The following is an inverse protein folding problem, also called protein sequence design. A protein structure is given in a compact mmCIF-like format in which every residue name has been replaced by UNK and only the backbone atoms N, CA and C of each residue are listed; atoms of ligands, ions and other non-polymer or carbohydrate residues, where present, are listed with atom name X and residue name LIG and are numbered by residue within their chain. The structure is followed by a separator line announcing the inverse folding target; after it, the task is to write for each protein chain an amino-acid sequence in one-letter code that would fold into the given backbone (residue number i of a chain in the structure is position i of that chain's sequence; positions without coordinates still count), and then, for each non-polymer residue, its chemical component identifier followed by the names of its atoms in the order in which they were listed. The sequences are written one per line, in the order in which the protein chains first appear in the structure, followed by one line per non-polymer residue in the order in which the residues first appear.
data_IF_617838941985
#
_entry.id   IF_617838941985
#
_cell.length_a   1.000
_cell.length_b   1.000
_cell.length_c   1.000
_cell.angle_alpha   90.00
_cell.angle_beta   90.00
_cell.angle_gamma   90.00
#
_symmetry.space_group_name_H-M   'P 1'
#
loop_
_entity.id
_entity.type
_entity.pdbx_description
1 polymer ?
#
# COMPACT_ATOMS: atom_id res chain seq x y z
N UNK A 1 -34.71 0.02 -9.26
CA UNK A 1 -33.30 -0.24 -8.88
C UNK A 1 -32.93 0.39 -7.87
N UNK A 2 -32.53 1.58 -7.51
CA UNK A 2 -32.59 2.41 -6.44
C UNK A 2 -32.89 1.98 -5.42
N UNK A 3 -34.62 2.13 -5.48
CA UNK A 3 -35.19 1.57 -3.82
C UNK A 3 -35.23 0.35 -3.99
N UNK A 4 -34.66 -0.46 -4.66
CA UNK A 4 -34.68 -2.14 -4.70
C UNK A 4 -33.40 -2.79 -4.16
N UNK A 5 -32.42 -1.75 -4.56
CA UNK A 5 -30.89 -1.98 -3.64
C UNK A 5 -30.95 -1.56 -2.83
N UNK A 6 -31.61 0.28 -2.29
CA UNK A 6 -31.75 0.13 -0.89
C UNK A 6 -32.56 -1.17 0.33
N UNK A 7 -33.46 -1.03 -0.53
CA UNK A 7 -34.41 -2.17 0.17
C UNK A 7 -33.40 -3.12 0.92
N UNK A 8 -32.99 -3.90 -0.39
CA UNK A 8 -32.64 -5.08 -0.02
C UNK A 8 -31.05 -4.74 0.78
N UNK A 9 -30.48 -3.50 0.89
CA UNK A 9 -29.63 -3.13 2.00
C UNK A 9 -30.03 -3.23 2.89
N UNK A 10 -30.93 -3.03 2.92
CA UNK A 10 -31.57 -2.64 4.71
C UNK A 10 -31.77 -3.65 5.52
N UNK A 11 -32.43 -4.93 4.29
CA UNK A 11 -32.97 -6.31 4.91
C UNK A 11 -32.10 -6.61 5.59
N UNK A 12 -30.52 -6.87 4.39
CA UNK A 12 -29.15 -7.43 5.01
C UNK A 12 -28.44 -7.14 6.09
N UNK A 13 -28.73 -5.62 6.41
CA UNK A 13 -28.12 -4.68 7.38
C UNK A 13 -28.92 -5.46 8.85
N UNK A 14 -30.08 -5.37 8.79
CA UNK A 14 -30.76 -5.57 9.54
C UNK A 14 -29.97 -7.41 9.96
N UNK A 15 -30.28 -8.46 8.86
CA UNK A 15 -29.94 -9.34 9.63
C UNK A 15 -28.68 -9.96 10.26
N UNK A 16 -27.49 -9.02 9.75
CA UNK A 16 -26.01 -8.89 10.10
C UNK A 16 -26.39 -8.20 11.37
N UNK A 17 -27.06 -7.03 11.57
CA UNK A 17 -27.04 -6.62 13.25
C UNK A 17 -27.57 -7.79 14.42
N UNK A 18 -28.64 -8.79 13.55
CA UNK A 18 -29.20 -9.51 14.53
C UNK A 18 -28.00 -10.76 15.23
N UNK A 19 -27.07 -10.92 13.50
CA UNK A 19 -26.00 -11.85 13.75
C UNK A 19 -24.95 -11.23 15.24
N UNK A 20 -25.06 -9.83 14.52
CA UNK A 20 -23.66 -9.07 16.32
C UNK A 20 -23.74 -8.87 17.04
N UNK A 21 -25.64 -9.21 17.21
CA UNK A 21 -25.94 -9.02 18.71
C UNK A 21 -25.52 -10.37 19.85
N UNK A 22 -24.92 -11.23 19.14
CA UNK A 22 -24.62 -12.51 19.86
C UNK A 22 -23.45 -12.36 20.56
N UNK A 23 -23.65 -12.36 22.02
CA UNK A 23 -22.45 -12.51 22.70
C UNK A 23 -20.57 -13.07 22.10
N UNK A 24 -21.13 -14.63 21.46
CA UNK A 24 -20.35 -15.09 20.75
C UNK A 24 -19.64 -14.60 20.04
N UNK A 25 -19.96 -13.51 19.07
CA UNK A 25 -19.34 -13.35 17.80
C UNK A 25 -18.42 -12.24 17.81
N UNK A 26 -17.64 -12.91 17.82
CA UNK A 26 -15.96 -11.70 18.27
C UNK A 26 -15.58 -11.70 16.65
N UNK A 27 -15.26 -9.78 16.47
CA UNK A 27 -15.41 -9.58 15.24
C UNK A 27 -13.51 -8.48 15.57
N UNK A 28 -12.89 -8.68 14.22
CA UNK A 28 -12.18 -8.13 14.41
C UNK A 28 -12.28 -6.72 13.13
N UNK A 29 -11.72 -5.57 13.89
CA UNK A 29 -11.65 -4.32 12.72
C UNK A 29 -10.95 -3.94 11.77
N UNK A 30 -11.18 -3.22 10.43
CA UNK A 30 -10.01 -2.56 10.37
C UNK A 30 -10.63 -1.36 9.73
N UNK A 31 -9.76 -0.21 10.00
CA UNK A 31 -10.06 1.46 9.25
C UNK A 31 -9.79 2.01 8.84
N UNK A 32 -9.89 2.82 7.55
CA UNK A 32 -8.96 3.71 7.01
C UNK A 32 -9.45 5.48 6.66
N UNK A 33 -8.89 5.87 6.79
CA UNK A 33 -9.46 7.71 7.19
C UNK A 33 -8.42 8.03 5.55
N UNK A 34 -9.34 8.72 4.63
CA UNK A 34 -8.68 9.11 3.52
C UNK A 34 -9.32 10.51 3.19
N UNK A 35 -8.93 11.62 2.27
CA UNK A 35 -9.35 12.79 1.80
C UNK A 35 -9.87 12.83 0.36
N UNK A 36 -10.83 12.94 -0.10
CA UNK A 36 -11.24 13.44 -1.22
C UNK A 36 -10.86 14.51 -2.14
N UNK A 37 -10.80 14.29 -3.51
CA UNK A 37 -10.34 15.86 -4.54
C UNK A 37 -11.33 16.52 -4.14
N UNK A 38 -12.20 16.63 -3.30
CA UNK A 38 -13.28 17.71 -3.01
C UNK A 38 -12.83 18.20 -1.26
N UNK A 39 -11.50 18.01 -1.01
CA UNK A 39 -11.12 18.41 0.30
C UNK A 39 -12.16 17.55 1.62
N UNK A 40 -13.08 16.58 1.42
CA UNK A 40 -14.03 15.92 2.23
C UNK A 40 -13.25 14.55 3.05
N UNK A 41 -13.45 14.88 4.12
CA UNK A 41 -12.79 13.82 5.04
C UNK A 41 -13.39 12.50 5.28
N UNK A 42 -12.79 11.24 4.87
CA UNK A 42 -14.10 10.20 5.06
C UNK A 42 -13.50 8.90 5.87
N UNK A 43 -14.10 8.20 6.37
CA UNK A 43 -13.87 7.16 7.25
C UNK A 43 -14.17 5.67 6.74
N UNK A 44 -13.91 4.37 6.42
CA UNK A 44 -14.03 3.53 6.42
C UNK A 44 -13.95 2.52 7.68
N UNK A 45 -15.15 2.29 7.99
CA UNK A 45 -15.01 0.85 9.25
C UNK A 45 -15.92 -0.51 8.53
N UNK A 46 -14.71 -1.50 8.61
CA UNK A 46 -14.49 -2.76 7.76
C UNK A 46 -14.83 -3.94 9.11
N UNK A 47 -15.97 -4.85 9.39
CA UNK A 47 -16.03 -5.99 10.01
C UNK A 47 -15.31 -7.22 9.74
N UNK A 48 -14.61 -8.17 10.55
CA UNK A 48 -14.06 -9.18 9.38
C UNK A 48 -14.72 -9.95 10.89
N UNK A 49 -15.13 -11.43 10.52
CA UNK A 49 -15.76 -12.09 11.57
C UNK A 49 -15.31 -13.54 10.93
N UNK A 50 -15.81 -14.72 11.58
CA UNK A 50 -16.00 -16.24 11.26
C UNK A 50 -17.36 -16.30 11.11
N UNK A 51 -18.40 -16.61 10.50
CA UNK A 51 -19.99 -16.98 10.38
C UNK A 51 -20.61 -18.15 11.38
N UNK A 52 -21.29 -18.61 11.56
CA UNK A 52 -21.76 -19.80 12.04
C UNK A 52 -21.42 -21.15 10.96
N UNK A 53 -20.99 -20.65 9.95
CA UNK A 53 -20.80 -21.66 9.28
C UNK A 53 -19.35 -22.28 8.80
N UNK A 54 -18.26 -21.46 10.14
CA UNK A 54 -16.90 -21.61 9.79
C UNK A 54 -16.27 -20.54 8.33
N UNK A 55 -17.63 -20.07 7.62
CA UNK A 55 -17.12 -19.01 6.46
C UNK A 55 -16.08 -17.51 7.24
N UNK A 56 -15.13 -17.30 6.66
CA UNK A 56 -14.57 -15.80 6.92
C UNK A 56 -15.34 -14.73 6.00
N UNK A 57 -16.11 -14.01 7.04
CA UNK A 57 -16.65 -12.99 6.21
C UNK A 57 -16.15 -11.34 6.56
N UNK A 58 -16.15 -11.10 5.78
CA UNK A 58 -15.44 -9.11 5.33
C UNK A 58 -17.13 -8.10 5.44
N UNK A 59 -17.43 -7.76 5.74
CA UNK A 59 -18.29 -6.39 5.56
C UNK A 59 -17.80 -4.65 5.95
N UNK A 60 -18.58 -4.10 4.87
CA UNK A 60 -18.09 -2.86 5.51
C UNK A 60 -19.73 -2.14 5.92
N UNK A 61 -19.19 -1.88 7.41
CA UNK A 61 -20.26 -1.59 8.05
C UNK A 61 -20.46 -0.44 8.23
N UNK A 62 -19.65 0.47 7.83
CA UNK A 62 -20.03 1.90 7.60
C UNK A 62 -19.01 2.94 6.35
N UNK A 63 -19.13 3.71 6.02
CA UNK A 63 -18.47 4.59 4.83
C UNK A 63 -18.81 5.59 5.47
N UNK A 64 -18.13 6.79 6.05
CA UNK A 64 -19.24 7.95 6.34
C UNK A 64 -18.12 8.87 6.18
N UNK A 65 -18.86 10.49 5.69
CA UNK A 65 -17.87 11.97 6.01
C UNK A 65 -17.95 11.75 7.47
N UNK A 66 -16.69 12.55 8.14
CA UNK A 66 -16.05 13.03 9.43
C UNK A 66 -15.74 14.20 9.36
N UNK A 67 -15.31 15.30 10.70
CA UNK A 67 -15.12 16.68 10.20
C UNK A 67 -13.22 16.50 9.87
N UNK A 68 -12.49 15.92 10.59
CA UNK A 68 -11.35 15.59 10.35
C UNK A 68 -10.42 14.48 10.55
N UNK A 69 -9.43 13.63 10.84
CA UNK A 69 -8.98 12.54 10.99
C UNK A 69 -8.10 12.68 12.36
N UNK A 70 -8.54 13.73 13.43
CA UNK A 70 -8.50 13.71 14.73
C UNK A 70 -8.81 12.25 15.31
N UNK A 71 -7.29 11.48 16.30
CA UNK A 71 -7.72 9.80 16.68
C UNK A 71 -9.55 10.61 17.72
N UNK A 72 -9.47 11.29 18.72
CA UNK A 72 -10.81 11.64 19.52
C UNK A 72 -12.24 11.63 18.30
N UNK A 73 -11.78 12.00 16.88
CA UNK A 73 -13.15 12.16 15.92
C UNK A 73 -13.16 11.10 15.37
N UNK A 74 -12.43 9.96 14.67
CA UNK A 74 -12.27 8.75 14.56
C UNK A 74 -12.62 7.74 15.42
N UNK A 75 -12.36 7.81 16.56
CA UNK A 75 -12.40 6.89 17.86
C UNK A 75 -14.01 6.83 18.24
N UNK A 76 -14.66 8.47 18.57
CA UNK A 76 -15.84 8.49 19.02
C UNK A 76 -16.77 8.24 17.99
N UNK A 77 -16.65 8.31 16.76
CA UNK A 77 -17.80 7.81 15.37
C UNK A 77 -17.48 6.06 15.26
N UNK A 78 -16.17 5.34 15.30
CA UNK A 78 -16.45 4.01 15.37
C UNK A 78 -17.04 3.44 16.72
N UNK A 79 -16.99 4.10 18.04
CA UNK A 79 -17.77 3.41 19.23
C UNK A 79 -19.36 3.91 18.32
N UNK A 80 -19.67 5.22 17.74
CA UNK A 80 -20.78 5.28 17.08
C UNK A 80 -21.47 3.90 16.61
N UNK A 81 -20.84 3.64 15.54
CA UNK A 81 -20.84 2.68 14.62
C UNK A 81 -21.14 1.34 15.56
N UNK A 82 -20.27 0.88 16.18
CA UNK A 82 -20.31 -0.16 17.17
C UNK A 82 -21.86 -0.21 17.75
N UNK A 83 -21.96 0.85 18.87
CA UNK A 83 -23.44 0.81 19.11
C UNK A 83 -24.44 0.53 18.27
N UNK A 84 -24.07 1.42 17.20
CA UNK A 84 -25.54 1.17 15.72
C UNK A 84 -25.62 -0.36 15.91
N UNK A 85 -24.67 -0.89 15.70
CA UNK A 85 -24.31 -2.53 14.98
C UNK A 85 -24.42 -3.81 15.92
N UNK A 86 -24.90 -2.87 16.89
CA UNK A 86 -24.60 -3.98 18.58
C UNK A 86 -23.72 -5.06 18.51
N UNK A 87 -22.67 -4.29 18.20
CA UNK A 87 -21.17 -4.93 18.24
C UNK A 87 -20.37 -4.73 19.19
N UNK A 88 -20.55 -5.54 19.86
CA UNK A 88 -19.57 -5.55 22.09
C UNK A 88 -18.55 -6.40 22.26
N UNK A 89 -18.22 -7.36 21.60
CA UNK A 89 -17.24 -8.02 21.28
C UNK A 89 -15.93 -7.72 20.33
N UNK A 90 -15.19 -6.94 20.41
CA UNK A 90 -13.82 -6.41 19.64
C UNK A 90 -12.80 -7.38 19.58
N UNK A 91 -12.26 -8.19 19.25
CA UNK A 91 -10.81 -8.78 19.52
C UNK A 91 -9.82 -7.97 19.02
N UNK A 92 -10.06 -6.89 17.65
CA UNK A 92 -8.76 -6.04 17.84
C UNK A 92 -9.44 -5.23 16.64
N UNK A 93 -7.97 -4.02 16.28
CA UNK A 93 -9.10 -3.12 15.26
C UNK A 93 -7.06 -2.97 14.39
N UNK A 94 -6.93 -2.93 13.21
CA UNK A 94 -6.12 -2.42 12.34
C UNK A 94 -6.18 -1.14 11.97
N UNK A 95 -5.30 -0.49 12.16
CA UNK A 95 -5.12 0.64 11.55
C UNK A 95 -3.73 1.48 11.09
N UNK A 96 -4.17 1.92 10.18
CA UNK A 96 -2.63 2.76 9.26
C UNK A 96 -1.58 3.23 11.01
N UNK A 97 -0.12 3.38 10.39
CA UNK A 97 0.33 3.78 11.47
C UNK A 97 0.68 5.80 11.49
N UNK A 98 -0.36 6.24 11.35
CA UNK A 98 -0.65 7.48 12.00
C UNK A 98 -0.83 7.70 13.58
N UNK A 99 -0.40 8.61 13.95
CA UNK A 99 -0.25 9.07 15.10
C UNK A 99 -1.73 9.32 15.95
N UNK A 100 -1.96 9.64 15.15
CA UNK A 100 -3.66 10.13 15.26
C UNK A 100 -4.51 8.84 15.77
N UNK A 101 -4.28 7.57 15.08
CA UNK A 101 -5.28 6.27 15.33
C UNK A 101 -4.68 5.77 17.12
N UNK A 102 -3.29 6.48 17.09
CA UNK A 102 -3.02 5.49 18.70
C UNK A 102 -3.97 6.43 19.61
N UNK A 103 -4.11 7.57 19.71
CA UNK A 103 -5.47 8.64 20.41
C UNK A 103 -6.84 7.47 20.11
N UNK A 104 -7.20 7.48 19.28
CA UNK A 104 -8.53 6.58 18.62
C UNK A 104 -8.42 5.27 19.21
N UNK A 105 -7.36 4.20 19.53
CA UNK A 105 -7.14 3.02 19.71
C UNK A 105 -7.14 3.25 21.14
N UNK A 106 -6.49 3.92 21.68
CA UNK A 106 -7.10 4.29 23.27
C UNK A 106 -8.09 4.19 24.02
N UNK A 107 -8.99 5.16 23.30
CA UNK A 107 -10.34 5.57 23.47
C UNK A 107 -10.71 4.62 23.28
N UNK A 108 -10.95 3.76 22.05
CA UNK A 108 -11.79 2.61 22.02
C UNK A 108 -11.54 1.37 22.50
N UNK A 109 -10.31 1.18 23.07
CA UNK A 109 -10.09 0.17 24.12
C UNK A 109 -10.75 0.51 25.61
N UNK A 110 -10.63 1.40 26.32
CA UNK A 110 -10.94 1.94 27.08
C UNK A 110 -12.58 1.77 27.66
N UNK A 111 -12.94 2.21 26.11
CA UNK A 111 -14.52 1.97 25.99
C UNK A 111 -15.25 -0.03 25.85
N UNK A 112 -14.44 -0.81 25.13
CA UNK A 112 -14.43 -1.89 24.83
C UNK A 112 -14.52 -2.63 26.52
N UNK A 113 -13.38 -2.27 26.98
CA UNK A 113 -13.08 -2.90 28.43
C UNK A 113 -14.41 -2.84 28.92
N UNK A 114 -15.15 -1.73 29.15
CA UNK A 114 -16.53 -1.07 29.86
C UNK A 114 -17.40 -2.31 29.36
N UNK A 115 -17.57 -2.81 28.38
CA UNK A 115 -18.47 -3.65 27.69
C UNK A 115 -18.56 -5.55 27.99
N UNK A 116 -17.07 -5.34 29.07
CA UNK A 116 -16.88 -6.88 28.86
C UNK A 116 -16.61 -7.60 27.74
N UNK A 117 -16.32 -6.64 26.45
CA UNK A 117 -15.77 -6.91 24.88
C UNK A 117 -14.43 -7.45 24.81
N UNK A 118 -13.40 -7.69 25.76
CA UNK A 118 -12.57 -7.99 25.41
C UNK A 118 -11.75 -9.40 25.31
N UNK A 119 -10.84 -9.31 24.57
CA UNK A 119 -10.07 -10.54 24.14
C UNK A 119 -8.59 -10.57 24.97
N UNK A 120 -8.49 -11.55 26.01
CA UNK A 120 -7.46 -11.44 27.01
C UNK A 120 -7.45 -10.19 28.25
N UNK A 121 -6.25 -9.52 28.20
CA UNK A 121 -5.73 -8.20 28.84
C UNK A 121 -5.93 -7.21 27.78
N UNK A 122 -6.28 -7.34 26.88
CA UNK A 122 -6.03 -5.76 25.36
C UNK A 122 -4.81 -5.76 24.72
N UNK A 123 -3.85 -6.96 24.99
CA UNK A 123 -2.43 -6.19 24.69
C UNK A 123 -2.18 -6.62 22.84
N UNK A 124 -3.18 -7.22 22.43
CA UNK A 124 -3.65 -7.75 20.74
C UNK A 124 -4.47 -6.62 20.05
N UNK A 125 -5.06 -5.69 21.42
CA UNK A 125 -6.43 -5.23 20.34
C UNK A 125 -6.18 -3.85 19.26
N UNK A 126 -4.58 -3.80 19.56
CA UNK A 126 -3.81 -2.53 18.12
C UNK A 126 -3.40 -3.59 18.03
N UNK A 127 -3.49 -3.58 16.29
CA UNK A 127 -2.69 -4.28 15.51
C UNK A 127 -2.77 -2.94 13.86
N UNK A 128 -1.21 -2.56 14.05
CA UNK A 128 -1.18 -1.98 12.99
C UNK A 128 -0.98 -2.80 11.51
N UNK A 129 -0.79 -1.71 10.27
CA UNK A 129 -0.89 -1.83 8.93
C UNK A 129 0.53 -2.12 8.52
N UNK A 130 0.53 -3.63 8.13
CA UNK A 130 1.73 -4.17 7.66
C UNK A 130 1.78 -3.36 6.02
N UNK A 131 1.11 -3.37 5.54
CA UNK A 131 0.99 -2.52 3.85
C UNK A 131 1.27 -1.25 4.57
N UNK A 132 1.16 -0.54 5.11
CA UNK A 132 1.95 0.75 5.45
C UNK A 132 2.73 0.54 6.13
N UNK A 133 3.36 -0.17 7.16
CA UNK A 133 4.69 0.02 8.04
C UNK A 133 5.76 -0.42 6.70
N UNK A 134 5.28 -1.50 5.61
CA UNK A 134 6.41 -2.08 4.06
C UNK A 134 6.53 -0.70 3.68
N UNK A 135 5.80 -0.10 3.36
CA UNK A 135 5.49 1.43 2.61
C UNK A 135 6.45 2.68 3.06
N UNK A 136 6.24 2.63 4.71
CA UNK A 136 7.50 3.41 5.35
C UNK A 136 9.23 2.56 5.54
N UNK A 137 8.85 0.92 5.64
CA UNK A 137 10.47 1.00 5.45
C UNK A 137 10.94 1.04 3.99
N UNK A 138 10.48 0.52 2.78
CA UNK A 138 10.98 1.15 1.30
C UNK A 138 10.99 2.47 1.15
N UNK A 139 10.15 3.20 1.21
CA UNK A 139 10.71 4.40 1.14
C UNK A 139 11.47 5.27 1.76
N UNK A 140 11.91 4.55 3.27
CA UNK A 140 13.21 4.99 3.79
C UNK A 140 14.13 4.89 3.05
N UNK A 141 14.59 3.47 2.31
CA UNK A 141 15.67 2.73 1.81
C UNK A 141 15.93 3.88 0.25
N UNK A 142 14.77 3.90 -0.57
CA UNK A 142 14.37 4.77 -1.55
C UNK A 142 14.38 6.85 -1.24
N UNK A 143 14.54 7.02 -0.15
CA UNK A 143 14.35 8.27 0.32
C UNK A 143 16.25 9.23 -0.12
N UNK A 144 17.09 8.32 -0.24
CA UNK A 144 18.44 8.67 -1.20
C UNK A 144 18.17 8.68 -2.58
N UNK A 145 18.34 9.71 -3.00
CA UNK A 145 17.92 9.91 -4.59
C UNK A 145 19.02 9.24 -5.29
N UNK A 146 18.78 8.11 -5.66
CA UNK A 146 19.58 7.56 -6.78
C UNK A 146 19.58 7.84 -7.44
N UNK A 147 20.73 7.97 -8.08
CA UNK A 147 21.19 8.71 -9.60
C UNK A 147 20.44 8.16 -10.71
N UNK A 148 20.44 6.48 -10.37
CA UNK A 148 19.58 5.64 -11.91
C UNK A 148 18.08 5.68 -11.48
N UNK A 149 17.80 5.98 -10.55
CA UNK A 149 16.36 5.88 -10.18
C UNK A 149 15.78 7.19 -10.85
N UNK A 150 16.47 8.58 -10.52
CA UNK A 150 16.41 9.64 -10.76
C UNK A 150 16.44 9.95 -12.84
N UNK A 151 16.95 9.32 -12.95
CA UNK A 151 17.36 9.29 -14.25
C UNK A 151 16.16 8.60 -15.36
N UNK A 152 15.76 7.02 -14.80
CA UNK A 152 14.60 6.61 -15.78
C UNK A 152 13.31 7.48 -15.41
N UNK A 153 12.87 8.48 -13.76
CA UNK A 153 11.96 9.14 -13.85
C UNK A 153 12.01 10.50 -14.80
N UNK A 154 13.03 10.76 -15.13
CA UNK A 154 13.61 11.98 -15.85
C UNK A 154 12.83 10.91 -17.26
N UNK A 155 13.15 10.24 -17.81
CA UNK A 155 13.07 9.21 -19.50
C UNK A 155 11.87 9.11 -19.41
N UNK A 156 10.97 8.87 -18.16
CA UNK A 156 9.58 8.27 -18.31
C UNK A 156 8.93 9.47 -18.14
N UNK A 157 9.19 10.97 -17.56
CA UNK A 157 8.86 12.27 -17.48
C UNK A 157 8.85 12.89 -19.61
N UNK A 158 10.03 12.73 -20.05
CA UNK A 158 9.94 12.73 -21.04
C UNK A 158 8.84 12.39 -22.00
N UNK A 159 8.60 10.73 -22.53
CA UNK A 159 7.97 9.88 -23.35
C UNK A 159 6.35 10.51 -23.05
N UNK A 160 6.09 11.02 -21.56
CA UNK A 160 4.70 10.98 -21.33
C UNK A 160 4.61 12.61 -21.12
N UNK A 161 5.68 13.75 -21.74
CA UNK A 161 5.24 14.66 -21.14
C UNK A 161 4.43 15.63 -22.34
N UNK A 162 4.26 14.55 -23.83
CA UNK A 162 3.51 14.97 -24.63
C UNK A 162 3.17 13.63 -25.60
N UNK A 163 1.93 13.90 -26.34
CA UNK A 163 1.55 12.84 -27.39
C UNK A 163 2.67 12.77 -28.51
N UNK A 164 3.67 13.60 -28.70
CA UNK A 164 4.36 13.76 -30.04
C UNK A 164 5.09 13.19 -29.57
N UNK A 165 5.75 13.03 -28.69
CA UNK A 165 7.00 12.50 -27.95
C UNK A 165 6.75 10.59 -27.75
N UNK A 166 5.39 10.40 -27.10
CA UNK A 166 4.37 9.16 -26.74
C UNK A 166 4.46 8.90 -28.28
N UNK A 167 4.22 9.26 -29.24
CA UNK A 167 4.03 8.59 -30.90
C UNK A 167 5.63 8.10 -31.18
N UNK A 168 6.28 9.03 -30.98
CA UNK A 168 8.19 8.84 -31.20
C UNK A 168 8.61 8.00 -30.20
N UNK A 169 8.09 7.62 -28.87
CA UNK A 169 8.57 6.60 -28.81
C UNK A 169 8.11 5.24 -28.47
N UNK A 170 6.86 5.23 -29.23
CA UNK A 170 5.99 4.31 -29.88
C UNK A 170 6.79 3.54 -31.33
N UNK A 171 7.15 4.31 -32.22
CA UNK A 171 7.80 4.40 -33.58
C UNK A 171 8.90 3.40 -33.19
N UNK A 172 10.10 3.90 -31.52
CA UNK A 172 11.06 3.10 -31.58
C UNK A 172 10.89 1.54 -30.33
N UNK A 173 9.83 1.56 -30.08
CA UNK A 173 9.07 0.36 -29.61
C UNK A 173 9.09 -1.07 -30.71
N UNK A 174 8.19 -0.09 -31.89
CA UNK A 174 7.97 -0.88 -32.69
C UNK A 174 9.36 -1.37 -33.48
N UNK A 175 10.17 -0.22 -33.81
CA UNK A 175 11.29 -0.81 -34.19
C UNK A 175 12.05 -1.75 -33.70
N UNK A 176 12.23 -1.54 -32.62
CA UNK A 176 13.28 -2.64 -31.25
C UNK A 176 12.49 -3.91 -31.85
N UNK A 177 11.09 -4.12 -32.26
CA UNK A 177 10.43 -5.68 -31.97
C UNK A 177 10.14 -5.88 -30.97
N UNK A 178 9.96 -5.23 -29.78
CA UNK A 178 9.58 -5.08 -29.09
C UNK A 178 8.10 -5.32 -28.74
N UNK A 179 8.07 -6.80 -28.33
CA UNK A 179 5.73 -6.97 -28.01
C UNK A 179 5.18 -7.12 -26.44
N UNK A 180 6.44 -6.43 -26.12
CA UNK A 180 5.79 -6.10 -24.53
C UNK A 180 4.71 -5.66 -24.49
N UNK A 181 3.68 -5.54 -23.65
CA UNK A 181 2.15 -4.32 -23.96
C UNK A 181 2.18 -3.52 -22.83
N UNK A 182 2.94 -3.89 -21.63
CA UNK A 182 3.27 -2.82 -20.32
C UNK A 182 3.60 -1.55 -20.59
N UNK A 183 2.88 -0.31 -20.29
CA UNK A 183 3.62 0.86 -20.18
C UNK A 183 4.16 1.59 -19.84
N UNK A 184 4.63 2.39 -19.80
CA UNK A 184 5.59 3.27 -19.01
C UNK A 184 4.70 4.17 -18.17
N UNK A 185 5.15 4.01 -17.17
CA UNK A 185 4.64 5.04 -15.66
C UNK A 185 5.38 6.03 -14.96
N UNK A 186 4.68 6.93 -14.61
CA UNK A 186 5.82 7.88 -13.73
C UNK A 186 5.14 7.26 -12.24
N UNK A 187 6.23 7.31 -11.24
CA UNK A 187 6.43 7.08 -10.16
C UNK A 187 5.24 8.03 -9.33
N UNK A 188 5.24 7.56 -7.84
CA UNK A 188 4.41 8.63 -7.05
C UNK A 188 5.42 8.06 -6.07
N UNK A 189 6.20 9.81 -4.97
CA UNK A 189 7.10 9.19 -4.07
C UNK A 189 6.58 8.96 -2.53
N UNK A 190 5.79 8.55 -2.42
CA UNK A 190 4.61 8.15 -1.06
C UNK A 190 4.18 6.33 -1.72
N UNK A 191 4.52 6.18 -2.55
CA UNK A 191 3.97 4.95 -3.02
C UNK A 191 5.12 3.96 -3.75
N UNK A 192 5.68 3.76 -2.83
CA UNK A 192 6.90 2.86 -3.66
C UNK A 192 6.23 1.78 -4.88
N UNK A 193 5.74 0.92 -4.40
CA UNK A 193 5.37 0.08 -5.17
C UNK A 193 4.92 0.66 -6.85
N UNK A 194 4.45 2.10 -6.94
CA UNK A 194 4.49 2.55 -8.23
C UNK A 194 6.18 2.78 -8.82
N UNK A 195 7.13 2.99 -7.79
CA UNK A 195 8.12 3.28 -8.14
C UNK A 195 8.77 1.66 -8.93
N UNK A 196 8.62 0.27 -7.98
CA UNK A 196 9.07 -0.81 -8.30
C UNK A 196 8.57 -1.03 -9.95
N UNK A 197 6.46 -0.54 -10.22
CA UNK A 197 6.17 -0.77 -11.59
C UNK A 197 7.04 -0.04 -12.54
N UNK A 198 7.38 1.51 -12.44
CA UNK A 198 7.89 2.12 -13.34
C UNK A 198 9.62 1.53 -13.71
N UNK A 199 10.22 0.81 -12.55
CA UNK A 199 11.45 0.62 -12.82
C UNK A 199 11.49 -0.77 -13.62
N UNK A 200 10.38 -1.63 -13.23
CA UNK A 200 9.61 -3.26 -14.09
C UNK A 200 9.66 -2.76 -15.45
N UNK A 201 8.34 -1.60 -15.87
CA UNK A 201 8.12 -1.56 -17.03
C UNK A 201 9.77 -0.67 -17.68
N UNK A 202 9.84 0.18 -17.36
CA UNK A 202 11.27 0.79 -18.15
C UNK A 202 12.21 -0.63 -18.94
N UNK A 203 12.89 -1.18 -17.77
CA UNK A 203 13.46 -2.32 -18.20
C UNK A 203 13.03 -3.18 -19.66
N UNK A 204 11.72 -3.31 -19.97
CA UNK A 204 11.19 -3.77 -20.70
C UNK A 204 11.44 -3.35 -21.95
N UNK A 205 12.32 -1.91 -21.61
CA UNK A 205 11.66 -0.80 -23.08
C UNK A 205 13.17 -0.17 -23.14
N UNK A 206 14.48 -1.11 -22.96
CA UNK A 206 15.60 -0.02 -23.30
C UNK A 206 16.22 -0.23 -24.19
N UNK A 207 16.03 -1.07 -25.60
CA UNK A 207 16.73 -1.38 -26.61
C UNK A 207 15.44 0.29 -27.37
N UNK A 208 14.76 0.67 -26.46
CA UNK A 208 13.50 1.15 -27.24
C UNK A 208 14.24 2.96 -27.02
N UNK A 209 14.80 2.97 -25.56
CA UNK A 209 15.28 3.88 -24.94
C UNK A 209 16.59 4.14 -25.71
N UNK A 210 17.60 3.18 -26.15
CA UNK A 210 18.60 3.85 -26.78
C UNK A 210 18.55 4.14 -27.89
N UNK A 211 17.33 3.82 -29.00
CA UNK A 211 16.95 4.33 -30.13
C UNK A 211 16.79 5.59 -30.12
N UNK A 212 15.63 5.99 -28.91
CA UNK A 212 15.30 7.22 -28.94
C UNK A 212 16.21 8.64 -28.70
N UNK A 213 17.29 7.59 -27.87
CA UNK A 213 18.68 8.79 -27.74
C UNK A 213 19.64 8.93 -28.81
N UNK A 214 19.46 7.90 -29.75
CA UNK A 214 20.21 7.86 -30.96
C UNK A 214 19.72 9.18 -32.09
N UNK A 215 17.84 8.62 -32.07
CA UNK A 215 17.26 9.50 -33.43
C UNK A 215 16.41 11.04 -32.56
N UNK A 216 16.06 10.94 -31.60
CA UNK A 216 15.55 12.10 -31.08
C UNK A 216 16.21 12.88 -30.32
N UNK A 217 17.05 14.11 -31.56
CA UNK A 217 17.88 15.77 -31.03
C UNK A 217 17.20 15.98 -29.36
N UNK A 218 16.00 16.29 -29.37
CA UNK A 218 15.20 17.19 -28.08
C UNK A 218 15.24 16.14 -26.93
N UNK A 219 15.22 14.82 -27.17
CA UNK A 219 15.83 13.74 -25.93
C UNK A 219 17.01 14.65 -25.54
N UNK A 220 18.17 14.28 -25.85
CA UNK A 220 19.44 14.53 -25.50
C UNK A 220 19.24 15.91 -25.10
N UNK A 221 18.77 17.05 -25.91
CA UNK A 221 19.04 17.92 -25.42
C UNK A 221 18.07 18.60 -23.96
N UNK A 222 17.36 17.67 -23.60
CA UNK A 222 16.18 17.78 -22.16
C UNK A 222 17.06 17.03 -21.06
N UNK A 223 18.45 16.08 -21.79
CA UNK A 223 19.45 15.80 -20.32
C UNK A 223 20.71 16.37 -20.85
N UNK A 224 20.96 17.13 -21.82
CA UNK A 224 22.11 18.26 -21.74
C UNK A 224 23.11 16.92 -21.73
N UNK A 225 24.32 17.56 -21.37
CA UNK A 225 25.96 16.91 -21.57
C UNK A 225 25.99 15.53 -21.35
N UNK A 226 25.10 15.03 -20.76
CA UNK A 226 24.82 13.44 -20.83
C UNK A 226 24.15 12.56 -21.16
N UNK A 227 24.71 11.17 -21.41
CA UNK A 227 22.97 10.28 -21.82
C UNK A 227 22.69 10.26 -20.55
N UNK A 228 20.89 10.13 -20.60
CA UNK A 228 20.16 9.74 -19.65
C UNK A 228 20.41 8.56 -18.91
N UNK A 229 20.76 7.92 -19.57
CA UNK A 229 20.70 5.76 -18.56
C UNK A 229 21.66 5.48 -19.43
N UNK A 230 22.76 4.91 -18.63
CA UNK A 230 23.90 4.37 -19.39
C UNK A 230 23.81 2.92 -19.17
N UNK A 231 24.81 2.37 -19.41
CA UNK A 231 24.91 0.36 -19.07
C UNK A 231 25.07 0.77 -17.69
N UNK A 232 25.31 1.16 -16.95
CA UNK A 232 25.56 0.86 -15.42
C UNK A 232 24.30 1.02 -14.93
N UNK A 233 23.59 2.03 -15.45
CA UNK A 233 22.07 2.22 -14.79
C UNK A 233 21.24 1.81 -14.98
N UNK A 234 21.59 0.72 -16.09
CA UNK A 234 20.75 -0.54 -16.78
C UNK A 234 20.97 -1.39 -15.45
N UNK A 235 22.11 -1.86 -15.22
CA UNK A 235 22.18 -2.72 -14.39
C UNK A 235 21.89 -2.67 -13.04
N UNK A 236 22.61 -1.18 -12.19
CA UNK A 236 21.50 -0.50 -11.20
C UNK A 236 19.97 -0.83 -10.81
N UNK A 237 19.30 -0.41 -12.04
CA UNK A 237 18.02 -0.64 -12.30
C UNK A 237 17.48 -2.14 -12.20
N UNK A 238 18.10 -3.13 -12.82
CA UNK A 238 17.66 -4.36 -12.71
C UNK A 238 18.09 -4.82 -11.16
N UNK A 239 19.02 -4.42 -10.66
CA UNK A 239 19.61 -4.86 -9.33
C UNK A 239 18.27 -4.93 -8.52
N UNK A 240 18.01 -3.31 -8.70
CA UNK A 240 16.74 -2.67 -7.81
C UNK A 240 15.38 -3.46 -8.05
N UNK A 241 15.18 -3.77 -9.19
CA UNK A 241 13.65 -4.66 -9.53
C UNK A 241 13.80 -5.84 -8.63
N UNK A 242 15.06 -6.91 -8.84
CA UNK A 242 15.32 -8.00 -8.03
C UNK A 242 15.33 -7.90 -6.55
N UNK A 243 15.93 -7.02 -6.24
CA UNK A 243 15.90 -6.62 -4.61
C UNK A 243 14.62 -6.14 -3.97
N UNK A 244 13.60 -5.45 -5.18
CA UNK A 244 12.65 -4.85 -4.51
C UNK A 244 11.11 -5.68 -4.34
N UNK A 245 11.61 -6.82 -5.65
CA UNK A 245 10.39 -8.02 -6.20
C UNK A 245 9.77 -8.47 -4.79
N UNK A 246 10.79 -8.67 -3.85
CA UNK A 246 10.21 -9.62 -2.41
C UNK A 246 8.79 -8.64 -2.07
N UNK A 247 9.42 -7.39 -1.43
CA UNK A 247 8.55 -6.64 -1.13
C UNK A 247 7.32 -6.34 -2.12
N UNK A 248 7.44 -6.43 -3.28
CA UNK A 248 6.33 -6.00 -3.66
C UNK A 248 5.53 -7.02 -4.14
N UNK A 249 5.64 -8.48 -4.16
CA UNK A 249 4.78 -9.57 -3.55
C UNK A 249 4.40 -9.58 -2.27
N UNK A 250 4.87 -9.15 -1.41
CA UNK A 250 4.66 -9.20 0.09
C UNK A 250 3.51 -7.93 0.24
N UNK A 251 3.68 -6.81 -0.50
CA UNK A 251 2.68 -5.70 -0.57
C UNK A 251 1.40 -6.41 -0.81
N UNK A 252 1.62 -7.05 -2.22
CA UNK A 252 0.11 -7.57 -2.90
C UNK A 252 -0.46 -8.85 -2.17
N UNK A 253 0.29 -9.66 -1.52
CA UNK A 253 0.19 -10.76 -0.53
C UNK A 253 -1.03 -9.48 0.97
N UNK A 254 -0.81 -8.85 1.64
CA UNK A 254 -1.21 -7.85 2.37
C UNK A 254 -2.07 -7.23 2.01
N UNK A 255 -1.78 -6.87 1.13
CA UNK A 255 -3.33 -5.65 0.27
C UNK A 255 -4.34 -7.12 -0.22
N UNK A 256 -4.38 -8.30 -0.01
CA UNK A 256 -5.75 -8.80 -0.48
C UNK A 256 -6.58 -9.11 0.63
N UNK A 257 -7.53 -8.86 -0.01
CA UNK A 257 -8.98 -8.76 0.54
C UNK A 257 -9.96 -9.95 0.29
N UNK A 258 -9.64 -10.94 0.06
CA UNK A 258 -10.73 -12.14 -0.39
C UNK A 258 -10.18 -13.40 0.46
N UNK A 259 -9.31 -13.19 1.14
CA UNK A 259 -8.87 -14.59 2.25
C UNK A 259 -7.87 -14.15 3.35
N UNK A 260 -8.33 -15.04 4.22
CA UNK A 260 -7.47 -14.78 5.45
C UNK A 260 -6.24 -14.69 5.14
N UNK A 261 -5.87 -13.30 5.41
CA UNK A 261 -4.14 -12.63 4.99
C UNK A 261 -3.08 -12.85 6.15
N UNK A 262 -3.45 -12.98 7.43
CA UNK A 262 -2.52 -12.83 8.81
C UNK A 262 -1.45 -13.82 8.74
N UNK A 263 -1.73 -15.25 8.30
CA UNK A 263 -0.57 -16.08 8.34
C UNK A 263 -0.02 -16.32 7.26
N UNK A 264 -0.36 -16.09 5.87
CA UNK A 264 0.71 -15.71 5.15
C UNK A 264 1.55 -14.55 5.31
N UNK A 265 1.24 -13.56 5.85
CA UNK A 265 1.68 -12.23 6.25
C UNK A 265 2.75 -12.51 7.17
N UNK A 266 2.91 -13.22 7.98
CA UNK A 266 3.93 -13.42 9.33
C UNK A 266 4.66 -13.84 7.82
N UNK A 267 4.57 -15.15 7.16
CA UNK A 267 5.60 -15.75 6.30
C UNK A 267 6.47 -14.22 6.06
N UNK A 268 5.84 -13.66 5.18
CA UNK A 268 6.09 -12.45 4.22
C UNK A 268 7.23 -12.08 5.42
N UNK A 269 6.76 -10.88 6.13
CA UNK A 269 7.12 -10.15 7.16
C UNK A 269 8.68 -10.89 7.58
N UNK A 270 8.76 -12.38 7.82
CA UNK A 270 10.28 -13.33 8.20
C UNK A 270 10.89 -12.50 7.05
N UNK A 271 10.56 -12.95 5.39
CA UNK A 271 11.04 -12.82 4.56
C UNK A 271 11.79 -11.54 4.31
N UNK A 272 10.98 -10.88 4.00
CA UNK A 272 12.00 -9.44 4.64
C UNK A 272 12.61 -8.89 5.64
N UNK A 273 12.75 -9.18 6.58
CA UNK A 273 13.75 -9.22 7.36
C UNK A 273 14.53 -10.08 7.60
N UNK A 274 14.80 -11.17 6.86
CA UNK A 274 15.68 -12.01 6.55
C UNK A 274 16.57 -11.31 5.40
N UNK A 275 15.77 -10.57 4.35
CA UNK A 275 16.37 -10.27 3.25
C UNK A 275 17.01 -8.70 3.48
N UNK A 276 16.66 -8.19 4.28
CA UNK A 276 17.30 -7.14 4.78
C UNK A 276 18.27 -7.01 5.42
N UNK A 277 18.10 -8.05 6.08
CA UNK A 277 19.43 -8.90 7.29
C UNK A 277 20.90 -9.11 6.23
N UNK A 278 20.46 -9.92 5.24
CA UNK A 278 21.59 -10.00 4.21
C UNK A 278 22.07 -9.11 3.21
N UNK A 279 21.10 -7.93 2.86
CA UNK A 279 21.39 -6.84 2.32
C UNK A 279 22.34 -5.59 3.11
N UNK A 280 22.06 -5.66 4.11
CA UNK A 280 22.93 -5.07 5.04
C UNK A 280 24.78 -5.59 4.73
N UNK A 281 25.14 -6.88 4.40
CA UNK A 281 25.95 -7.35 4.39
C UNK A 281 26.04 -7.21 2.61
N UNK A 282 25.49 -6.56 1.90
CA UNK A 282 26.26 -6.58 0.41
C UNK A 282 27.13 -6.03 -0.05
N UNK A 283 27.83 -6.73 -0.70
CA UNK A 283 29.26 -6.20 -1.40
C UNK A 283 28.95 -4.50 -2.23
N UNK A 284 28.22 -4.20 -2.55
CA UNK A 284 27.37 -3.17 -3.30
C UNK A 284 27.41 -1.92 -2.20
N UNK A 285 28.04 -1.09 -2.15
CA UNK A 285 27.69 -0.05 -1.02
C UNK A 285 26.56 0.42 -0.95
N UNK A 286 25.82 0.92 -2.13
CA UNK A 286 24.33 1.54 -2.49
C UNK A 286 23.42 0.29 -2.05
N UNK A 287 23.31 -1.08 -1.83
CA UNK A 287 22.70 -1.59 -1.30
C UNK A 287 22.83 -2.39 0.26
N UNK A 288 23.57 -1.89 0.61
CA UNK A 288 24.27 -2.11 1.94
C UNK A 288 23.89 -0.73 2.48
N UNK A 289 23.92 0.71 2.31
CA UNK A 289 23.04 1.21 2.51
C UNK A 289 21.26 1.53 2.74
N UNK A 290 21.55 1.16 1.78
CA UNK A 290 19.36 0.97 1.35
C UNK A 290 19.10 -0.14 2.40
N UNK A 291 19.72 -1.03 2.47
CA UNK A 291 19.19 -2.23 3.20
C UNK A 291 19.42 -1.81 4.82
N UNK A 292 20.60 -0.98 5.34
CA UNK A 292 20.81 -0.11 6.77
C UNK A 292 19.89 0.62 6.76
N UNK A 293 19.48 1.25 6.10
CA UNK A 293 18.01 2.34 6.47
C UNK A 293 16.95 1.88 6.75
N UNK A 294 16.42 0.65 5.68
CA UNK A 294 15.18 0.02 5.91
C UNK A 294 15.11 -0.87 6.79
N UNK A 295 16.70 -2.03 7.55
CA UNK A 295 16.78 -2.49 8.59
C UNK A 295 15.90 -1.62 10.03
N UNK A 296 16.52 -0.37 10.22
CA UNK A 296 16.71 0.65 11.07
C UNK A 296 15.15 0.88 10.89
N UNK A 297 14.61 1.42 10.04
CA UNK A 297 13.17 1.79 10.06
C UNK A 297 12.51 0.68 10.62
N UNK A 298 12.90 -0.52 9.93
CA UNK A 298 12.08 -2.17 9.87
C UNK A 298 12.03 -2.28 12.08
N UNK A 299 12.91 -2.21 12.38
CA UNK A 299 13.32 -2.05 13.74
C UNK A 299 12.51 -1.63 14.51
N UNK A 300 11.91 -0.08 14.58
CA UNK A 300 11.44 0.64 14.73
C UNK A 300 9.42 0.21 15.12
N UNK A 301 9.41 -0.96 14.98
CA UNK A 301 8.02 -1.66 14.76
C UNK A 301 7.95 -3.17 15.07
#
# INVERSE_FOLDING_TARGET
MARDCFQLHLDEKQKLKAFFKSDFNKVALTTDCCTSIQNQNYLTLTSHFVDNKWNYEKRIISFTVIPNHKGDTVGRKIEEVLRDWGIRNVSTITVDNATSNDVAVTYLLRKISTMNGMTGDGKCFHMRCADHILNLVVNEGLKDKNLSITSVRGAVRFVKSSPHRAVKFKECIEFAGITCKKLVCLDVSTRWNVTYLMLEAIEKFQAAFDKLEHEESSYREFFGKGSPLSSDDWDIIRAFISFLKLFYEATNVFSTSQSVSLHSAFHQVCAIYCELKQTTMNLNGVFASVGGDMMEKCNRY
#
